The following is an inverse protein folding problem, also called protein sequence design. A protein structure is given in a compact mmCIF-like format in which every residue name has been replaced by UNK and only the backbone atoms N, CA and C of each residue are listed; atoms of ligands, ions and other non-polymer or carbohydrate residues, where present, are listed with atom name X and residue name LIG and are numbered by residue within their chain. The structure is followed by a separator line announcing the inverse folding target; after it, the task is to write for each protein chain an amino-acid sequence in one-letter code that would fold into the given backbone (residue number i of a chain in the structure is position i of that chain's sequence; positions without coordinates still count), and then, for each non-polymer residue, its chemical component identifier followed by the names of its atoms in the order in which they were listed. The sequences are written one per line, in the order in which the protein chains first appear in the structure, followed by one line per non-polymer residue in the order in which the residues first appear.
data_IF_574421503766
#
_entry.id   IF_574421503766
#
_cell.length_a   1.000
_cell.length_b   1.000
_cell.length_c   1.000
_cell.angle_alpha   90.00
_cell.angle_beta   90.00
_cell.angle_gamma   90.00
#
_symmetry.space_group_name_H-M   'P 1'
#
loop_
_entity.id
_entity.type
_entity.pdbx_description
1 polymer ?
#
# COMPACT_ATOMS: atom_id res chain seq x y z
N UNK A 1 1.62 0.64 14.22
CA UNK A 1 2.85 0.40 13.71
C UNK A 1 1.84 -0.25 12.05
N UNK A 2 1.89 0.08 10.90
CA UNK A 2 1.41 -0.92 10.04
C UNK A 2 1.69 -2.06 9.70
N UNK A 3 0.73 -2.71 8.99
CA UNK A 3 1.42 -4.01 8.55
C UNK A 3 2.30 -3.92 7.13
N UNK A 4 2.10 -3.37 6.86
CA UNK A 4 2.30 -3.34 5.37
C UNK A 4 2.05 -1.60 4.66
N UNK A 5 3.48 -0.95 3.85
CA UNK A 5 3.55 0.46 3.89
C UNK A 5 3.61 0.83 2.32
N UNK A 6 3.03 1.44 1.98
CA UNK A 6 2.72 2.01 0.28
C UNK A 6 3.47 2.88 0.39
N UNK A 7 3.92 3.49 -0.94
CA UNK A 7 3.70 5.13 -1.02
C UNK A 7 2.61 4.92 -2.47
N UNK A 8 2.08 6.69 -2.46
CA UNK A 8 1.03 7.04 -2.95
C UNK A 8 1.34 6.91 -4.13
N UNK A 9 0.11 6.86 -4.93
CA UNK A 9 0.63 6.57 -6.83
C UNK A 9 1.06 4.94 -7.03
N UNK A 10 1.27 4.10 -6.03
CA UNK A 10 1.90 3.04 -6.14
C UNK A 10 0.95 2.20 -5.71
N UNK A 11 0.91 0.62 -6.27
CA UNK A 11 0.15 -0.45 -6.20
C UNK A 11 0.75 -1.67 -5.26
N UNK A 12 -0.04 -2.28 -4.39
CA UNK A 12 0.67 -3.58 -3.64
C UNK A 12 -0.08 -4.79 -3.77
N UNK A 13 0.73 -5.54 -3.95
CA UNK A 13 -0.03 -7.22 -4.29
C UNK A 13 0.49 -7.44 -3.23
N UNK A 14 -0.59 -8.22 -2.41
CA UNK A 14 -0.25 -9.21 -1.28
C UNK A 14 -0.52 -10.86 -1.34
N UNK A 15 0.35 -11.91 -1.75
CA UNK A 15 0.06 -13.27 -1.86
C UNK A 15 -0.86 -13.88 -0.23
N UNK A 16 -1.71 -13.96 -0.48
CA UNK A 16 -2.37 -14.78 0.50
C UNK A 16 -2.64 -16.54 -0.08
N UNK A 17 -2.20 -17.41 1.67
CA UNK A 17 -2.79 -18.47 1.50
C UNK A 17 -3.34 -19.05 2.72
N UNK A 18 -3.89 -20.41 2.77
CA UNK A 18 -4.74 -20.42 3.94
C UNK A 18 -3.87 -21.27 4.37
N UNK A 19 -3.16 -21.19 5.93
CA UNK A 19 -2.81 -22.61 6.26
C UNK A 19 -3.29 -23.05 7.54
N UNK A 20 -3.02 -24.20 8.13
CA UNK A 20 -3.81 -25.30 8.76
C UNK A 20 -2.96 -24.83 9.76
N UNK A 21 -3.29 -25.20 11.47
CA UNK A 21 -2.43 -25.09 12.35
C UNK A 21 -1.07 -26.04 12.51
N UNK A 22 -1.13 -27.12 11.60
CA UNK A 22 -0.72 -28.18 11.18
C UNK A 22 0.90 -27.35 10.28
N UNK A 23 0.04 -26.31 9.72
CA UNK A 23 1.36 -25.49 8.82
C UNK A 23 1.42 -26.23 6.92
N UNK A 24 0.05 -26.90 7.21
CA UNK A 24 -0.12 -27.62 5.51
C UNK A 24 -1.59 -26.38 5.39
N UNK A 25 -1.07 -26.19 3.58
CA UNK A 25 -2.22 -24.99 2.70
C UNK A 25 -3.33 -25.83 2.79
N UNK A 26 -4.20 -24.93 3.33
CA UNK A 26 -5.73 -25.59 3.31
C UNK A 26 -6.02 -25.31 1.69
N UNK A 27 -7.09 -25.87 1.06
CA UNK A 27 -7.73 -24.96 0.14
C UNK A 27 -8.93 -23.77 0.43
N UNK A 28 -8.77 -23.04 -0.71
CA UNK A 28 -9.92 -22.12 -0.44
C UNK A 28 -11.31 -22.87 -1.63
N UNK A 29 -12.29 -23.36 -0.34
CA UNK A 29 -13.21 -23.64 -1.34
C UNK A 29 -14.51 -22.84 -0.89
N UNK A 30 -14.88 -21.95 -1.62
CA UNK A 30 -16.08 -20.69 -1.51
C UNK A 30 -15.55 -19.72 -2.13
N UNK A 31 -16.83 -18.67 -1.62
CA UNK A 31 -15.84 -17.27 -2.13
C UNK A 31 -14.92 -16.62 -1.16
N UNK A 32 -14.08 -15.71 -1.52
CA UNK A 32 -13.18 -15.19 -1.24
C UNK A 32 -13.73 -13.46 -1.25
N UNK A 33 -13.61 -12.89 -0.31
CA UNK A 33 -14.56 -11.49 -0.17
C UNK A 33 -12.36 -10.35 0.21
N UNK A 34 -12.70 -9.34 -0.55
CA UNK A 34 -11.69 -8.15 1.00
C UNK A 34 -12.48 -6.99 0.50
N UNK A 35 -12.38 -6.32 1.63
CA UNK A 35 -13.12 -4.85 1.96
C UNK A 35 -12.19 -4.05 2.15
N UNK A 36 -12.10 -2.54 2.05
CA UNK A 36 -11.27 -1.46 2.81
C UNK A 36 -12.28 -0.92 3.94
N UNK A 37 -11.70 -0.34 4.95
CA UNK A 37 -12.71 0.20 5.71
C UNK A 37 -12.75 2.08 5.49
N UNK A 38 -11.87 1.86 4.49
CA UNK A 38 -11.44 3.39 3.92
C UNK A 38 -11.54 3.00 2.56
N UNK A 39 -11.70 3.20 1.48
CA UNK A 39 -11.95 3.16 0.44
C UNK A 39 -11.51 4.65 -0.47
N UNK A 40 -11.47 5.44 -0.18
CA UNK A 40 -10.79 6.77 -0.25
C UNK A 40 -9.58 6.56 -0.37
N UNK A 41 -9.17 6.05 0.86
CA UNK A 41 -7.20 5.82 0.86
C UNK A 41 -6.74 4.90 -0.01
N UNK A 42 -7.15 3.58 0.00
CA UNK A 42 -6.92 2.62 -0.12
C UNK A 42 -8.16 1.59 -1.28
N UNK A 43 -8.32 1.12 -2.35
CA UNK A 43 -9.04 0.58 -3.16
C UNK A 43 -8.27 -1.21 -3.19
N UNK A 44 -9.19 -2.49 -3.08
CA UNK A 44 -8.84 -2.93 -2.78
C UNK A 44 -9.52 -4.19 -3.97
N UNK A 45 -8.86 -5.32 -4.64
CA UNK A 45 -9.81 -6.47 -5.21
C UNK A 45 -8.82 -7.59 -4.77
N UNK A 46 -9.69 -8.79 -5.33
CA UNK A 46 -9.12 -10.57 -5.11
C UNK A 46 -8.58 -10.43 -6.86
N UNK A 47 -7.26 -10.76 -7.24
CA UNK A 47 -6.73 -11.07 -8.54
C UNK A 47 -6.09 -12.28 -8.08
N UNK A 48 -6.63 -13.65 -8.25
CA UNK A 48 -5.95 -14.99 -7.99
C UNK A 48 -6.68 -15.05 -6.83
N UNK A 49 -4.71 -15.43 -6.49
CA UNK A 49 -4.09 -15.85 -5.19
C UNK A 49 -3.60 -14.46 -4.46
N UNK A 50 -3.68 -13.40 -5.03
CA UNK A 50 -3.33 -12.00 -4.67
C UNK A 50 -4.09 -10.54 -4.24
N UNK A 51 -4.14 -10.27 -2.86
CA UNK A 51 -5.13 -9.26 -2.83
C UNK A 51 -4.70 -7.80 -3.61
N UNK A 52 -4.87 -7.35 -4.74
CA UNK A 52 -4.39 -5.93 -5.32
C UNK A 52 -5.21 -5.16 -4.69
N UNK A 53 -3.99 -3.91 -4.08
CA UNK A 53 -4.52 -2.88 -3.06
C UNK A 53 -3.87 -1.60 -4.24
N UNK A 54 -5.28 -0.61 -4.53
CA UNK A 54 -4.52 0.58 -5.77
C UNK A 54 -4.36 1.82 -4.30
N UNK A 55 -3.45 2.58 -4.38
CA UNK A 55 -3.41 3.64 -3.62
C UNK A 55 -4.19 4.68 -4.12
N UNK A 56 -4.61 5.25 -3.28
CA UNK A 56 -6.11 6.70 -3.77
C UNK A 56 -6.14 7.69 -2.98
N UNK A 57 -5.02 7.69 -2.01
CA UNK A 57 -5.12 8.46 -0.89
C UNK A 57 -4.06 8.72 -0.37
N UNK A 58 -3.29 9.62 0.31
CA UNK A 58 -2.34 9.47 1.76
C UNK A 58 -3.34 9.51 2.92
N UNK A 59 -3.26 8.00 3.97
CA UNK A 59 -3.62 7.92 4.88
C UNK A 59 -3.44 6.51 5.60
N UNK A 60 -3.61 5.84 6.09
CA UNK A 60 -3.88 4.38 6.82
C UNK A 60 -5.60 4.21 6.68
N UNK A 61 -5.51 2.55 5.94
CA UNK A 61 -6.65 1.69 5.82
C UNK A 61 -6.43 0.42 6.67
N UNK A 62 -7.77 -0.31 7.06
CA UNK A 62 -7.50 -1.45 7.37
C UNK A 62 -8.27 -2.35 6.57
N UNK A 63 -7.33 -3.41 5.79
CA UNK A 63 -8.19 -4.54 4.82
C UNK A 63 -8.60 -5.70 5.49
N UNK A 64 -9.82 -5.97 5.15
CA UNK A 64 -10.37 -6.97 5.66
C UNK A 64 -10.18 -8.15 4.88
N UNK A 65 -9.73 -9.59 5.02
CA UNK A 65 -9.75 -10.24 3.99
C UNK A 65 -11.08 -11.28 4.70
N UNK A 66 -11.43 -12.28 4.23
CA UNK A 66 -12.66 -13.02 4.49
C UNK A 66 -12.79 -14.33 3.26
N UNK A 67 -12.45 -15.42 3.73
CA UNK A 67 -12.79 -16.84 2.92
C UNK A 67 -13.48 -18.00 3.40
N UNK A 68 -14.10 -18.92 2.49
CA UNK A 68 -14.05 -20.44 3.53
C UNK A 68 -13.80 -21.15 2.45
N UNK A 69 -12.78 -21.95 3.27
CA UNK A 69 -12.13 -22.86 3.26
C UNK A 69 -12.24 -24.23 3.71
N UNK A 70 -11.74 -25.12 2.91
CA UNK A 70 -11.83 -26.44 3.56
C UNK A 70 -10.03 -27.23 3.84
N UNK A 71 -10.02 -27.39 5.71
CA UNK A 71 -9.10 -27.42 5.56
C UNK A 71 -8.74 -29.27 6.11
N UNK A 72 -9.85 -29.81 5.72
CA UNK A 72 -10.19 -31.09 5.89
C UNK A 72 -10.91 -31.60 6.57
N UNK A 73 -11.45 -30.79 7.44
CA UNK A 73 -12.89 -30.90 8.20
C UNK A 73 -14.31 -30.37 8.08
N UNK A 74 -14.14 -30.00 6.65
CA UNK A 74 -15.43 -29.51 5.95
C UNK A 74 -15.01 -27.69 6.07
N UNK A 75 -16.01 -27.01 5.54
CA UNK A 75 -15.99 -25.57 5.18
C UNK A 75 -15.68 -24.61 6.33
N UNK A 76 -14.80 -24.42 6.81
CA UNK A 76 -14.45 -23.28 7.75
C UNK A 76 -14.23 -21.89 7.22
N UNK A 77 -14.97 -20.48 7.62
CA UNK A 77 -14.71 -19.12 7.70
C UNK A 77 -13.67 -18.70 8.20
N UNK A 78 -12.84 -18.34 7.59
CA UNK A 78 -11.91 -17.73 8.21
C UNK A 78 -12.06 -15.97 7.85
N UNK A 79 -11.58 -14.80 8.82
CA UNK A 79 -10.82 -13.79 8.49
C UNK A 79 -9.94 -13.28 8.64
N UNK A 80 -9.14 -12.31 8.47
CA UNK A 80 -7.88 -11.64 8.74
C UNK A 80 -7.76 -9.85 8.20
N UNK A 81 -7.60 -9.71 9.27
CA UNK A 81 -7.07 -8.46 9.45
C UNK A 81 -5.85 -7.57 9.19
N UNK A 82 -5.27 -6.52 7.77
CA UNK A 82 -4.07 -6.09 8.29
C UNK A 82 -4.72 -4.56 7.63
N UNK A 83 -3.57 -3.73 8.41
CA UNK A 83 -3.17 -2.48 8.30
C UNK A 83 -2.23 -1.88 7.43
N UNK A 84 -2.80 -1.05 6.47
CA UNK A 84 -2.12 -0.56 5.38
C UNK A 84 -1.83 0.89 5.37
N UNK A 85 -0.78 1.32 5.49
CA UNK A 85 -0.16 2.72 5.98
C UNK A 85 0.54 3.63 4.26
N UNK A 86 -0.93 4.41 3.76
CA UNK A 86 -0.30 4.96 2.29
C UNK A 86 0.97 6.08 3.08
N UNK A 87 2.18 6.52 2.45
CA UNK A 87 2.73 7.45 2.95
C UNK A 87 2.76 8.55 1.39
N UNK A 88 2.77 9.33 1.63
CA UNK A 88 3.04 10.41 0.52
C UNK A 88 4.13 10.44 0.18
N UNK A 89 4.77 10.02 -1.25
CA UNK A 89 5.98 10.16 -1.72
C UNK A 89 6.41 11.77 -1.68
N UNK A 90 7.21 12.41 -0.54
CA UNK A 90 7.60 13.23 -0.49
C UNK A 90 8.47 13.26 -1.84
N UNK A 91 8.01 14.00 -2.79
CA UNK A 91 9.42 14.04 -4.03
C UNK A 91 10.02 15.53 -3.41
N UNK A 92 11.21 14.59 -3.01
CA UNK A 92 12.78 15.25 -2.48
C UNK A 92 12.46 16.48 -3.30
N UNK A 93 11.67 17.70 -2.01
CA UNK A 93 11.29 19.04 -3.26
C UNK A 93 12.88 19.03 -3.55
N UNK A 94 12.93 19.30 -4.44
CA UNK A 94 14.41 19.84 -5.47
C UNK A 94 15.64 20.13 -4.67
N UNK A 95 16.50 19.16 -3.68
CA UNK A 95 17.27 19.18 -2.50
C UNK A 95 18.38 19.90 -3.27
N UNK A 96 18.27 21.58 -3.02
CA UNK A 96 19.47 22.73 -3.25
C UNK A 96 20.82 21.91 -2.12
N UNK A 97 20.56 21.49 -1.48
CA UNK A 97 21.05 20.76 0.02
C UNK A 97 21.26 22.38 0.43
N UNK A 98 21.46 21.93 2.17
CA UNK A 98 22.06 22.97 2.85
C UNK A 98 23.44 23.35 1.97
N UNK A 99 23.31 24.38 1.48
CA UNK A 99 24.66 24.77 0.64
C UNK A 99 24.73 25.81 -0.65
N UNK A 100 23.38 25.64 -1.28
CA UNK A 100 23.58 26.35 -2.73
C UNK A 100 22.88 27.96 -2.24
N UNK A 101 24.30 29.25 -1.77
CA UNK A 101 23.94 30.46 -1.97
C UNK A 101 23.91 30.95 -3.45
N UNK A 102 22.38 31.31 -3.85
CA UNK A 102 22.31 31.96 -4.82
C UNK A 102 23.24 32.83 -4.72
N UNK A 103 24.24 32.86 -5.62
CA UNK A 103 25.49 34.30 -5.71
C UNK A 103 24.53 35.07 -6.58
N UNK A 104 24.16 36.54 -6.05
CA UNK A 104 23.02 37.51 -7.12
C UNK A 104 24.07 38.13 -8.46
N UNK A 105 24.27 37.08 -9.53
CA UNK A 105 25.41 37.71 -10.12
C UNK A 105 24.89 39.45 -10.90
N UNK A 106 25.47 40.27 -10.01
CA UNK A 106 24.95 42.34 -10.82
C UNK A 106 26.03 41.86 -11.34
N UNK A 107 25.39 42.00 -12.68
CA UNK A 107 26.41 42.91 -14.05
C UNK A 107 27.02 43.84 -13.75
N UNK A 108 28.31 44.17 -14.07
CA UNK A 108 28.91 45.17 -13.84
C UNK A 108 27.74 46.60 -14.94
N UNK A 109 27.78 47.66 -13.69
CA UNK A 109 27.12 48.29 -14.28
C UNK A 109 27.89 49.04 -16.07
N UNK A 110 27.53 49.51 -16.94
CA UNK A 110 27.62 49.60 -18.28
C UNK A 110 28.67 50.67 -17.70
N UNK A 111 29.76 51.89 -18.27
CA UNK A 111 30.47 53.22 -17.96
C UNK A 111 29.72 54.05 -18.72
N UNK A 112 28.83 54.73 -18.19
CA UNK A 112 28.25 55.84 -18.65
C UNK A 112 29.43 57.10 -19.72
N UNK A 113 29.61 56.91 -20.84
CA UNK A 113 30.42 57.77 -21.60
C UNK A 113 30.31 59.41 -21.67
#
# INVERSE_FOLDING_TARGET
MADYQVFYGKDLRIPFKVVTASGKVGKIDGAVDVSSDDAFVASVAIDGEFIHITTLDVGDAVITLSADADLGEGKTYIESHFTVEVLSETASAFDLGTGVEVEKVVAPAEPTA
#
